data_IF_654923142017
#
_entry.id   IF_654923142017
#
_cell.length_a   1.000
_cell.length_b   1.000
_cell.length_c   1.000
_cell.angle_alpha   90.00
_cell.angle_beta   90.00
_cell.angle_gamma   90.00
#
_symmetry.space_group_name_H-M   'P 1'
#
loop_
_entity.id
_entity.type
_entity.pdbx_description
1 polymer ?
#
# COMPACT_ATOMS: atom_id res chain seq x y z
N UNK A 1 18.04 -12.41 2.97
CA UNK A 1 16.87 -13.64 3.52
C UNK A 1 15.94 -13.24 2.61
N UNK A 2 15.22 -13.78 1.63
CA UNK A 2 13.91 -14.38 1.42
C UNK A 2 12.97 -14.78 1.68
N UNK A 3 12.18 -13.53 2.28
CA UNK A 3 10.76 -13.57 2.85
C UNK A 3 9.99 -14.84 2.36
N UNK A 4 9.22 -15.64 3.38
CA UNK A 4 8.42 -16.40 2.99
C UNK A 4 6.66 -15.95 2.81
N UNK A 5 6.42 -16.19 2.40
CA UNK A 5 4.65 -15.78 2.50
C UNK A 5 3.64 -16.85 2.52
N UNK A 6 2.43 -17.24 2.90
CA UNK A 6 1.34 -17.76 2.81
C UNK A 6 0.56 -17.05 2.61
N UNK A 7 0.00 -17.55 1.24
CA UNK A 7 -1.40 -16.62 0.48
C UNK A 7 -2.43 -18.07 0.75
N UNK A 8 -3.52 -18.36 1.24
CA UNK A 8 -4.79 -18.84 1.35
C UNK A 8 -5.82 -18.09 0.65
N UNK A 9 -6.51 -18.61 -0.30
CA UNK A 9 -7.82 -18.64 -0.78
C UNK A 9 -8.11 -19.90 -1.77
N UNK A 10 -9.40 -19.99 -2.01
CA UNK A 10 -10.08 -21.37 -2.20
C UNK A 10 -10.44 -21.17 -3.65
N UNK A 11 -9.65 -19.86 -4.85
CA UNK A 11 -9.97 -19.79 -5.92
C UNK A 11 -7.96 -20.11 -6.36
N UNK A 12 -8.46 -20.98 -7.15
CA UNK A 12 -6.95 -21.33 -7.91
C UNK A 12 -6.61 -20.11 -8.38
N UNK A 13 -7.24 -20.09 -9.30
CA UNK A 13 -6.85 -18.60 -10.52
C UNK A 13 -6.07 -17.17 -9.50
N UNK A 14 -6.98 -17.10 -7.92
CA UNK A 14 -6.16 -15.93 -7.32
C UNK A 14 -4.76 -16.64 -6.73
N UNK A 15 -4.99 -17.77 -6.23
CA UNK A 15 -3.02 -18.09 -5.77
C UNK A 15 -2.28 -18.03 -7.29
N UNK A 16 -2.98 -18.39 -8.20
CA UNK A 16 -2.15 -18.35 -9.53
C UNK A 16 -1.21 -17.22 -9.27
N UNK A 17 -2.15 -16.10 -9.33
CA UNK A 17 -1.66 -15.02 -9.90
C UNK A 17 -0.89 -14.03 -8.86
N UNK A 18 -1.17 -14.29 -7.59
CA UNK A 18 -0.63 -13.30 -6.30
C UNK A 18 0.85 -14.19 -6.11
N UNK A 19 0.80 -15.60 -6.32
CA UNK A 19 2.03 -16.17 -6.32
C UNK A 19 3.05 -15.82 -7.03
N UNK A 20 2.67 -15.92 -8.42
CA UNK A 20 3.53 -15.63 -9.54
C UNK A 20 3.76 -14.05 -9.59
N UNK A 21 3.00 -13.00 -9.09
CA UNK A 21 3.68 -11.32 -8.47
C UNK A 21 4.49 -11.27 -7.56
N UNK A 22 4.05 -12.42 -6.72
CA UNK A 22 5.12 -12.37 -5.25
C UNK A 22 6.35 -13.38 -5.23
N UNK A 23 6.28 -14.31 -6.51
CA UNK A 23 7.89 -14.42 -7.02
C UNK A 23 8.68 -13.66 -7.60
N UNK A 24 8.55 -12.98 -8.65
CA UNK A 24 8.56 -11.72 -9.34
C UNK A 24 9.59 -11.03 -8.35
N UNK A 25 9.41 -10.55 -7.20
CA UNK A 25 9.95 -10.01 -6.36
C UNK A 25 10.45 -10.46 -5.43
N UNK A 26 11.07 -12.07 -5.34
CA UNK A 26 11.95 -13.19 -5.07
C UNK A 26 11.26 -13.46 -3.15
N UNK A 27 9.95 -13.31 -3.52
CA UNK A 27 9.55 -14.11 -2.44
C UNK A 27 9.40 -15.33 -2.15
N UNK A 28 9.45 -15.82 -1.42
CA UNK A 28 9.20 -17.63 -1.33
C UNK A 28 7.67 -17.53 -0.91
N UNK A 29 7.08 -18.19 -1.60
CA UNK A 29 5.80 -18.30 -1.47
C UNK A 29 5.20 -19.90 -1.48
N UNK A 30 4.26 -19.94 -0.15
CA UNK A 30 3.23 -21.52 0.44
C UNK A 30 2.06 -20.75 -0.20
N UNK A 31 1.17 -21.37 -0.65
CA UNK A 31 -0.15 -21.87 -0.91
C UNK A 31 -1.07 -22.64 -0.04
N UNK A 32 -2.18 -22.39 0.04
CA UNK A 32 -3.26 -23.00 0.73
C UNK A 32 -4.51 -22.77 0.24
N UNK A 33 -5.70 -23.88 -0.06
CA UNK A 33 -6.96 -23.96 -0.76
C UNK A 33 -8.04 -24.16 0.34
N UNK A 34 -8.01 -23.94 1.41
CA UNK A 34 -8.70 -23.86 2.73
C UNK A 34 -7.82 -23.45 3.85
N UNK A 35 -8.52 -23.23 4.48
CA UNK A 35 -8.25 -22.40 5.85
C UNK A 35 -7.67 -23.80 7.14
N UNK A 36 -8.18 -24.81 6.70
CA UNK A 36 -7.28 -26.39 7.44
C UNK A 36 -5.78 -26.08 6.82
N UNK A 37 -5.65 -26.18 6.10
CA UNK A 37 -4.53 -26.48 4.86
C UNK A 37 -3.49 -25.11 5.45
N UNK A 38 -4.34 -23.71 5.17
CA UNK A 38 -3.70 -22.34 5.96
C UNK A 38 -2.97 -22.87 6.97
N UNK A 39 -3.55 -22.74 8.29
CA UNK A 39 -2.45 -22.77 9.14
C UNK A 39 -2.42 -24.45 9.94
N UNK A 40 -2.41 -25.39 9.11
CA UNK A 40 -1.31 -26.34 8.43
C UNK A 40 -0.04 -26.00 7.99
N UNK A 41 -0.01 -25.49 6.91
CA UNK A 41 1.38 -24.66 6.55
C UNK A 41 2.30 -23.79 7.06
N UNK A 42 0.73 -22.76 7.87
CA UNK A 42 1.45 -21.75 8.60
C UNK A 42 2.66 -22.28 10.12
N UNK A 43 1.87 -23.21 10.48
CA UNK A 43 3.08 -24.30 11.30
C UNK A 43 3.70 -25.19 11.11
N UNK A 44 4.02 -25.59 10.10
CA UNK A 44 5.10 -26.45 9.10
C UNK A 44 6.04 -24.80 8.89
N UNK A 45 5.59 -24.21 8.25
CA UNK A 45 6.71 -23.54 7.45
C UNK A 45 6.73 -22.06 7.60
N UNK A 46 6.00 -21.66 9.41
CA UNK A 46 6.38 -20.71 9.81
C UNK A 46 6.73 -19.29 9.08
N UNK A 47 5.81 -18.82 8.02
CA UNK A 47 5.86 -17.65 7.49
C UNK A 47 6.45 -16.41 8.05
N UNK A 48 7.01 -15.70 7.05
CA UNK A 48 7.21 -14.05 7.83
C UNK A 48 5.56 -12.85 7.14
N UNK A 49 4.87 -13.49 6.49
CA UNK A 49 3.69 -12.89 6.66
C UNK A 49 2.37 -13.76 5.64
N UNK A 50 1.36 -13.73 6.03
CA UNK A 50 0.39 -14.25 5.61
C UNK A 50 -0.77 -13.66 4.94
N UNK A 51 -1.31 -14.20 3.81
CA UNK A 51 -2.53 -13.41 3.07
C UNK A 51 -3.70 -14.46 2.85
N UNK A 52 -4.63 -13.84 3.54
CA UNK A 52 -6.00 -14.53 3.74
C UNK A 52 -7.00 -14.17 3.34
N UNK A 53 -7.97 -14.93 2.36
CA UNK A 53 -9.07 -14.91 1.95
C UNK A 53 -10.17 -15.14 3.09
N UNK A 54 -11.09 -14.58 3.28
CA UNK A 54 -11.57 -14.10 4.45
C UNK A 54 -12.90 -15.31 4.28
N UNK A 55 -13.38 -15.90 2.94
CA UNK A 55 -14.65 -16.83 2.59
C UNK A 55 -13.37 -18.21 2.05
N UNK A 56 -13.45 -18.75 2.81
CA UNK A 56 -12.80 -19.94 2.44
C UNK A 56 -13.71 -21.02 3.26
N UNK A 57 -13.60 -22.69 2.00
CA UNK A 57 -14.16 -23.61 3.05
C UNK A 57 -13.50 -24.18 3.76
N UNK A 58 -14.60 -25.34 5.09
CA UNK A 58 -13.65 -26.00 6.28
C UNK A 58 -13.49 -24.65 7.00
N UNK A 59 -12.99 -24.31 6.99
CA UNK A 59 -12.25 -23.10 7.99
C UNK A 59 -12.23 -21.55 7.40
N UNK A 60 -13.06 -20.69 7.65
CA UNK A 60 -12.71 -19.42 7.37
C UNK A 60 -11.81 -18.76 7.59
N UNK A 61 -11.54 -17.30 7.04
CA UNK A 61 -10.02 -16.87 7.05
C UNK A 61 -10.21 -16.04 8.84
N UNK A 62 -11.15 -15.55 8.99
CA UNK A 62 -11.18 -15.12 10.38
C UNK A 62 -11.03 -16.28 11.76
N UNK A 63 -11.48 -17.49 11.42
CA UNK A 63 -11.22 -18.56 12.42
C UNK A 63 -9.51 -18.81 12.14
N UNK A 64 -8.82 -18.44 11.12
CA UNK A 64 -7.30 -19.38 10.69
C UNK A 64 -6.53 -17.86 11.44
N UNK A 65 -6.98 -16.73 11.12
CA UNK A 65 -6.40 -15.62 11.96
C UNK A 65 -6.00 -15.65 13.40
N UNK A 66 -7.63 -16.09 14.29
CA UNK A 66 -7.80 -16.09 15.45
C UNK A 66 -7.22 -16.95 16.05
N UNK A 67 -6.45 -18.41 15.06
CA UNK A 67 -5.67 -19.21 15.68
C UNK A 67 -4.33 -19.86 15.40
N UNK A 68 -3.95 -18.64 14.57
CA UNK A 68 -2.62 -17.84 14.78
C UNK A 68 -2.29 -16.90 15.56
N UNK A 69 -3.49 -15.96 15.86
CA UNK A 69 -2.70 -14.84 16.63
C UNK A 69 -2.90 -15.56 18.19
N UNK A 70 -2.92 -16.53 18.67
CA UNK A 70 -2.69 -17.46 19.42
C UNK A 70 -1.48 -17.84 19.78
N UNK A 71 -0.98 -17.92 18.91
CA UNK A 71 0.84 -18.66 18.77
C UNK A 71 1.73 -18.02 18.20
N UNK A 72 1.36 -16.51 17.12
CA UNK A 72 2.45 -15.91 16.61
C UNK A 72 1.55 -14.83 16.45
N UNK A 73 2.23 -13.21 16.59
CA UNK A 73 2.51 -11.45 15.60
C UNK A 73 2.64 -11.67 14.05
N UNK A 74 2.89 -12.52 13.53
CA UNK A 74 3.33 -12.54 12.22
C UNK A 74 2.43 -11.69 11.49
N UNK A 75 2.46 -10.82 10.45
CA UNK A 75 1.02 -9.93 9.47
C UNK A 75 0.79 -10.81 9.08
N UNK A 76 -0.85 -10.25 9.13
CA UNK A 76 -1.78 -10.82 8.34
C UNK A 76 -2.21 -9.73 7.27
N UNK A 77 -2.71 -9.88 6.22
CA UNK A 77 -3.77 -8.97 5.46
C UNK A 77 -4.88 -10.06 4.60
N UNK A 78 -5.98 -9.66 5.19
CA UNK A 78 -7.33 -10.22 4.52
C UNK A 78 -7.02 -9.96 2.94
N UNK A 79 -7.77 -10.60 2.39
CA UNK A 79 -8.74 -10.61 0.81
C UNK A 79 -9.73 -10.77 1.70
N UNK A 80 -10.73 -9.32 1.06
CA UNK A 80 -12.45 -9.71 1.23
C UNK A 80 -13.61 -8.99 -0.36
N UNK A 81 -14.36 -9.78 -0.21
CA UNK A 81 -15.26 -9.60 -1.35
C UNK A 81 -16.20 -8.35 -1.21
N UNK A 82 -15.92 -7.60 0.29
CA UNK A 82 -16.84 -6.55 0.25
C UNK A 82 -16.45 -5.54 1.65
N UNK A 83 -16.61 -4.22 1.64
CA UNK A 83 -16.30 -3.48 2.91
C UNK A 83 -16.94 -3.48 3.94
N UNK A 84 -18.72 -4.10 3.74
CA UNK A 84 -19.62 -4.40 4.75
C UNK A 84 -19.49 -5.42 5.51
N UNK A 85 -18.70 -6.81 5.26
CA UNK A 85 -18.31 -7.87 5.74
C UNK A 85 -16.98 -7.40 6.58
N UNK A 86 -16.54 -6.47 6.77
CA UNK A 86 -15.66 -6.51 7.93
C UNK A 86 -16.69 -5.54 8.88
N UNK A 87 -17.61 -6.17 9.58
CA UNK A 87 -17.56 -5.71 10.76
C UNK A 87 -16.34 -5.05 11.39
N UNK A 88 -16.12 -3.54 11.30
CA UNK A 88 -14.96 -3.20 12.02
C UNK A 88 -14.53 -3.36 13.07
N UNK A 89 -16.20 -3.67 13.91
CA UNK A 89 -15.75 -4.03 15.70
C UNK A 89 -14.96 -5.18 15.16
N UNK A 90 -14.95 -6.58 14.51
CA UNK A 90 -15.23 -7.63 14.84
C UNK A 90 -13.28 -7.91 14.45
N UNK A 91 -12.89 -6.99 13.05
CA UNK A 91 -11.81 -6.81 12.80
C UNK A 91 -10.74 -6.31 12.87
N UNK A 92 -11.04 -5.44 13.90
CA UNK A 92 -10.32 -4.92 15.21
C UNK A 92 -9.85 -5.63 16.30
N UNK A 93 -10.94 -6.17 16.74
CA UNK A 93 -10.70 -7.20 17.54
C UNK A 93 -9.54 -8.49 17.50
N UNK A 94 -9.65 -9.00 16.26
CA UNK A 94 -8.91 -10.33 15.95
C UNK A 94 -7.29 -9.47 15.43
N UNK A 95 -7.03 -8.72 15.27
CA UNK A 95 -5.65 -7.96 15.26
C UNK A 95 -4.63 -7.99 13.71
N UNK A 96 -5.73 -7.90 12.45
CA UNK A 96 -5.16 -7.93 11.20
C UNK A 96 -4.70 -6.79 10.99
N UNK A 97 -3.38 -6.69 10.25
CA UNK A 97 -2.66 -5.43 9.95
C UNK A 97 -2.74 -4.99 8.92
N UNK A 98 -3.85 -5.17 7.89
CA UNK A 98 -3.52 -4.83 6.38
C UNK A 98 -5.40 -5.73 5.86
N UNK A 99 -6.38 -4.82 5.06
CA UNK A 99 -7.44 -5.42 4.52
C UNK A 99 -7.29 -5.00 2.82
N UNK A 100 -7.38 -5.86 2.14
CA UNK A 100 -7.53 -5.55 0.51
C UNK A 100 -8.74 -6.14 -0.21
N UNK A 101 -9.75 -5.43 -1.05
CA UNK A 101 -10.95 -5.66 -1.30
C UNK A 101 -10.54 -6.16 -2.58
N UNK A 102 -11.52 -7.28 -2.79
CA UNK A 102 -11.74 -8.09 -4.30
C UNK A 102 -12.80 -6.78 -5.38
N UNK A 103 -12.38 -7.22 -6.56
CA UNK A 103 -11.45 -7.31 -7.09
C UNK A 103 -10.23 -6.52 -6.67
N UNK A 104 -8.79 -6.91 -6.48
CA UNK A 104 -7.54 -6.09 -6.53
C UNK A 104 -6.27 -6.15 -7.27
N UNK A 105 -5.59 -5.18 -7.36
CA UNK A 105 -4.42 -4.96 -8.23
C UNK A 105 -3.22 -5.87 -7.38
N UNK A 106 -2.82 -7.15 -8.38
CA UNK A 106 -1.65 -7.58 -7.56
C UNK A 106 -0.61 -7.04 -7.53
N UNK A 107 -0.56 -5.83 -7.97
CA UNK A 107 0.62 -4.81 -7.79
C UNK A 107 0.72 -4.04 -6.55
N UNK A 108 -0.60 -3.97 -6.00
CA UNK A 108 -1.07 -3.45 -4.67
C UNK A 108 -1.01 -4.23 -3.56
N UNK A 109 -1.34 -5.73 -3.47
CA UNK A 109 -0.97 -6.62 -2.60
C UNK A 109 0.12 -6.62 -2.57
N UNK A 110 1.31 -6.63 -3.67
CA UNK A 110 2.64 -6.89 -3.24
C UNK A 110 3.23 -5.55 -2.61
N UNK A 111 2.81 -4.48 -2.77
CA UNK A 111 3.51 -3.12 -2.37
C UNK A 111 2.91 -2.87 -0.62
N UNK A 112 1.60 -3.54 -0.70
CA UNK A 112 1.20 -3.46 0.70
C UNK A 112 1.82 -4.83 1.79
N UNK A 113 2.38 -6.21 1.29
CA UNK A 113 3.43 -7.17 1.57
C UNK A 113 4.70 -6.61 1.84
N UNK A 114 5.22 -5.55 1.22
CA UNK A 114 6.25 -5.16 1.34
C UNK A 114 6.62 -4.16 2.52
N UNK A 115 5.41 -3.68 2.86
CA UNK A 115 5.28 -2.47 3.18
C UNK A 115 5.56 -2.89 5.27
N UNK A 116 4.34 -4.01 5.15
CA UNK A 116 4.23 -5.04 6.32
C UNK A 116 5.87 -5.76 6.74
N UNK A 117 6.24 -5.97 5.77
CA UNK A 117 7.61 -7.53 6.22
C UNK A 117 8.50 -6.09 6.66
N UNK A 118 8.45 -4.81 6.33
CA UNK A 118 9.47 -3.96 5.97
C UNK A 118 9.37 -3.47 7.66
N UNK A 119 7.70 -3.30 8.26
CA UNK A 119 7.64 -2.95 9.70
C UNK A 119 7.89 -3.77 10.76
N UNK A 120 7.76 -5.36 10.26
CA UNK A 120 7.98 -6.47 11.60
C UNK A 120 9.65 -6.74 11.45
N UNK A 121 10.50 -6.75 10.18
CA UNK A 121 11.66 -7.13 10.65
C UNK A 121 13.12 -5.77 10.62
N UNK A 122 12.46 -5.09 11.24
CA UNK A 122 13.37 -3.86 11.20
C UNK A 122 13.97 -3.70 10.44
N UNK A 123 13.95 -3.69 9.55
CA UNK A 123 14.91 -3.21 8.02
C UNK A 123 14.94 -2.14 7.67
N UNK A 124 14.97 -1.09 8.94
CA UNK A 124 15.46 0.64 8.43
C UNK A 124 16.55 0.96 7.73
N UNK A 125 17.02 -0.27 6.99
CA UNK A 125 17.51 0.19 5.82
C UNK A 125 17.84 -0.04 4.31
N UNK A 126 16.48 0.53 3.98
CA UNK A 126 16.84 1.01 2.27
C UNK A 126 15.29 1.49 2.28
N UNK A 127 15.49 3.09 2.13
CA UNK A 127 14.87 4.30 1.28
C UNK A 127 13.50 4.34 2.35
N UNK A 128 13.59 5.90 3.07
CA UNK A 128 12.93 5.71 4.14
C UNK A 128 11.14 6.34 3.59
N UNK A 129 10.12 5.54 3.77
CA UNK A 129 8.86 5.98 3.05
C UNK A 129 8.42 7.51 4.29
N UNK A 130 9.89 7.76 4.51
CA UNK A 130 9.49 9.62 4.92
C UNK A 130 10.42 10.36 4.21
N UNK A 131 9.96 11.19 3.21
CA UNK A 131 10.41 11.84 3.07
C UNK A 131 10.38 13.12 3.52
N UNK A 132 11.61 14.30 3.37
CA UNK A 132 11.65 15.51 3.84
C UNK A 132 12.40 16.71 2.50
N UNK A 133 11.35 17.41 2.22
CA UNK A 133 11.69 18.71 1.44
C UNK A 133 11.44 19.77 2.06
N UNK A 134 12.81 20.71 1.67
CA UNK A 134 11.93 22.24 2.48
C UNK A 134 12.12 21.77 4.24
N UNK A 135 10.69 22.67 4.33
CA UNK A 135 9.44 22.22 5.33
C UNK A 135 8.48 21.29 5.12
N UNK A 136 8.42 20.35 4.07
CA UNK A 136 7.50 19.86 3.62
C UNK A 136 8.24 18.30 4.22
N UNK A 137 7.59 17.59 5.55
CA UNK A 137 7.31 16.11 5.34
C UNK A 137 5.96 14.95 4.99
N UNK A 138 7.00 14.13 4.81
CA UNK A 138 5.63 13.18 3.99
C UNK A 138 6.03 11.50 5.16
N UNK A 139 4.83 11.03 5.53
CA UNK A 139 5.57 9.62 6.31
C UNK A 139 4.46 8.60 5.32
N UNK A 140 5.02 7.95 4.74
CA UNK A 140 4.36 7.14 3.81
C UNK A 140 3.50 6.15 4.67
N UNK A 141 4.26 5.43 5.82
CA UNK A 141 3.48 4.43 6.89
C UNK A 141 2.15 5.34 7.71
N UNK A 142 2.37 6.43 7.95
CA UNK A 142 1.27 6.64 8.66
C UNK A 142 0.70 7.41 8.19
N UNK A 143 1.06 7.73 7.29
CA UNK A 143 -0.16 8.87 6.07
C UNK A 143 0.12 10.12 6.37
N UNK A 144 0.99 10.73 7.56
CA UNK A 144 1.24 12.07 7.86
C UNK A 144 1.55 13.12 7.05
N UNK A 145 1.58 13.87 6.49
CA UNK A 145 2.07 14.99 6.13
C UNK A 145 2.45 16.37 7.07
N UNK A 146 3.57 16.63 7.05
CA UNK A 146 3.60 18.29 7.72
C UNK A 146 4.31 18.62 6.66
N UNK A 147 3.33 20.12 7.12
CA UNK A 147 4.36 21.66 6.62
C UNK A 147 4.71 22.36 7.30
N UNK A 148 5.82 23.06 7.79
CA UNK A 148 5.97 24.01 8.49
C UNK A 148 5.65 23.34 9.78
N UNK A 149 5.78 22.34 10.08
CA UNK A 149 5.43 22.33 11.50
C UNK A 149 4.78 21.52 11.93
N UNK A 150 3.05 22.09 10.83
CA UNK A 150 1.93 21.70 11.22
C UNK A 150 0.97 20.62 10.11
N UNK A 151 0.41 19.75 10.66
CA UNK A 151 -0.26 18.64 9.91
C UNK A 151 -1.00 18.99 8.91
N UNK A 152 -0.80 18.56 7.96
CA UNK A 152 -1.80 19.12 6.86
C UNK A 152 -2.39 17.77 6.52
N UNK A 153 -4.37 17.59 6.56
CA UNK A 153 -5.10 16.63 6.33
C UNK A 153 -5.09 16.25 4.00
N UNK A 154 -4.59 15.52 4.19
CA UNK A 154 -4.98 14.83 2.51
C UNK A 154 -5.64 14.17 2.36
N UNK A 155 -6.62 14.10 1.17
CA UNK A 155 -7.23 13.14 0.47
C UNK A 155 -6.46 11.96 -0.03
N UNK A 156 -7.13 10.49 -0.05
CA UNK A 156 -6.10 9.67 -0.31
C UNK A 156 -5.37 9.90 -2.04
N UNK A 157 -6.40 10.73 -2.61
CA UNK A 157 -5.88 10.85 -4.24
C UNK A 157 -4.52 11.45 -3.89
N UNK A 158 -5.06 12.70 -3.52
CA UNK A 158 -4.06 13.79 -2.98
C UNK A 158 -2.69 13.50 -2.16
N UNK A 159 -2.69 12.56 -1.21
CA UNK A 159 -1.46 12.12 -0.64
C UNK A 159 -1.26 10.96 -1.75
N UNK A 160 -1.68 10.27 -2.50
CA UNK A 160 -0.87 9.31 -3.53
C UNK A 160 0.03 10.00 -4.63
N UNK A 161 -0.70 11.67 -5.19
CA UNK A 161 0.22 11.99 -6.07
C UNK A 161 1.09 12.48 -5.22
N UNK A 162 1.43 13.67 -4.20
CA UNK A 162 2.22 13.96 -3.47
C UNK A 162 3.31 12.44 -3.06
N UNK A 163 2.90 11.42 -2.92
CA UNK A 163 3.76 9.97 -2.83
C UNK A 163 4.46 9.91 -3.78
N UNK A 164 3.68 9.75 -5.07
CA UNK A 164 4.33 9.54 -6.30
C UNK A 164 5.43 10.49 -6.67
N UNK A 165 5.06 11.66 -6.36
CA UNK A 165 6.25 12.89 -6.69
C UNK A 165 7.36 12.95 -5.94
N UNK A 166 7.21 13.00 -4.77
CA UNK A 166 8.03 13.18 -3.37
C UNK A 166 9.10 11.65 -3.45
N UNK A 167 8.56 10.48 -4.02
CA UNK A 167 9.51 9.72 -4.43
C UNK A 167 10.65 9.49 -5.05
N UNK A 168 10.69 10.48 -6.12
CA UNK A 168 11.40 10.56 -7.06
C UNK A 168 11.52 12.16 -7.77
N UNK A 169 12.08 12.88 -6.85
CA UNK A 169 12.28 14.67 -6.99
C UNK A 169 13.09 15.09 -8.46
N UNK A 170 12.46 15.77 -9.28
CA UNK A 170 13.02 15.92 -10.50
C UNK A 170 12.47 14.90 -11.64
N UNK A 171 11.77 14.00 -11.40
CA UNK A 171 11.27 13.43 -12.46
C UNK A 171 10.21 13.50 -12.60
N UNK A 172 9.81 13.95 -14.08
CA UNK A 172 8.40 14.07 -14.70
C UNK A 172 7.95 12.73 -14.54
N UNK A 173 6.13 13.43 -14.15
CA UNK A 173 5.19 12.17 -14.24
C UNK A 173 4.16 13.06 -15.61
N UNK A 174 3.71 11.84 -16.38
CA UNK A 174 2.65 12.32 -17.19
C UNK A 174 1.46 12.05 -16.22
N UNK A 175 0.01 12.80 -17.09
CA UNK A 175 -0.96 12.31 -16.27
C UNK A 175 -1.37 11.39 -15.99
N UNK A 176 -1.36 10.69 -17.44
CA UNK A 176 -1.61 9.24 -17.41
C UNK A 176 -0.58 8.48 -16.02
N UNK A 177 0.38 8.40 -16.10
CA UNK A 177 1.72 7.88 -15.03
C UNK A 177 0.55 7.87 -13.42
N UNK A 178 0.54 9.28 -13.45
CA UNK A 178 0.15 9.74 -12.19
C UNK A 178 -1.28 9.24 -11.64
N UNK A 179 -1.93 9.07 -13.05
CA UNK A 179 -3.44 8.27 -13.00
C UNK A 179 -3.57 6.52 -12.65
N UNK A 180 -2.56 6.32 -13.30
CA UNK A 180 -2.29 4.58 -13.11
C UNK A 180 -1.44 4.40 -11.67
N UNK A 181 -0.99 5.26 -11.07
CA UNK A 181 -0.45 5.01 -9.71
C UNK A 181 -1.95 5.42 -8.79
N UNK A 182 -2.37 5.73 -8.91
CA UNK A 182 -3.79 6.38 -7.85
C UNK A 182 -4.81 5.30 -8.08
N UNK A 183 -4.61 4.26 -9.28
CA UNK A 183 -5.97 3.03 -9.63
C UNK A 183 -5.70 1.72 -8.79
N UNK A 184 -5.17 1.92 -7.47
CA UNK A 184 -5.29 1.17 -6.56
C UNK A 184 -7.17 1.02 -6.28
N UNK A 185 -7.62 2.36 -6.32
CA UNK A 185 -9.26 2.44 -6.11
C UNK A 185 -9.72 2.99 -7.38
N UNK A 186 -10.47 2.34 -8.26
CA UNK A 186 -11.13 2.21 -9.13
C UNK A 186 -11.28 3.49 -9.75
N UNK A 187 -11.96 3.56 -10.86
CA UNK A 187 -12.28 4.49 -11.90
C UNK A 187 -11.61 4.65 -13.12
N UNK A 188 -11.37 4.55 -14.24
CA UNK A 188 -10.64 4.67 -15.29
C UNK A 188 -11.82 5.77 -15.91
N UNK A 189 -11.83 6.99 -15.17
CA UNK A 189 -12.45 8.31 -15.86
C UNK A 189 -11.89 9.51 -15.52
N UNK A 190 -11.07 10.27 -16.92
CA UNK A 190 -10.27 11.17 -17.14
C UNK A 190 -9.00 11.68 -16.34
N UNK A 191 -8.37 12.15 -17.12
CA UNK A 191 -7.28 12.95 -16.87
C UNK A 191 -7.12 14.14 -16.45
N UNK A 192 -8.36 14.92 -16.83
CA UNK A 192 -8.48 15.89 -15.83
C UNK A 192 -8.76 15.70 -14.11
N UNK A 193 -8.93 14.83 -13.84
CA UNK A 193 -9.10 14.42 -12.22
C UNK A 193 -7.79 14.69 -11.53
N UNK A 194 -6.66 14.33 -12.33
CA UNK A 194 -5.33 14.68 -11.90
C UNK A 194 -5.42 16.79 -11.65
N UNK A 195 -5.72 16.63 -12.43
CA UNK A 195 -5.08 18.64 -12.42
C UNK A 195 -6.08 18.97 -11.20
N UNK A 196 -7.55 18.34 -10.72
CA UNK A 196 -7.97 18.69 -9.59
C UNK A 196 -6.90 18.41 -8.42
N UNK A 197 -6.82 16.96 -8.48
CA UNK A 197 -5.91 16.68 -7.72
C UNK A 197 -4.40 17.43 -7.33
N UNK A 198 -4.24 17.94 -7.83
CA UNK A 198 -3.08 18.48 -7.90
C UNK A 198 -3.47 20.25 -7.79
N UNK A 199 -4.59 20.44 -8.17
CA UNK A 199 -4.69 22.22 -7.40
C UNK A 199 -5.38 21.92 -5.69
N UNK A 200 -5.85 20.85 -5.56
CA UNK A 200 -6.10 20.91 -4.42
C UNK A 200 -5.02 20.59 -3.38
N UNK A 201 -4.13 19.47 -3.99
CA UNK A 201 -3.16 19.66 -3.02
C UNK A 201 -1.92 20.67 -2.95
N UNK A 202 -1.69 21.17 -4.05
CA UNK A 202 -0.60 22.87 -3.69
C UNK A 202 -1.95 23.80 -2.91
N UNK A 203 -3.54 23.82 -2.84
CA UNK A 203 -3.90 24.79 -1.94
C UNK A 203 -3.29 24.51 -0.36
N UNK A 204 -3.60 23.19 0.08
CA UNK A 204 -2.70 22.95 1.42
C UNK A 204 -1.51 22.78 1.40
N UNK A 205 -0.57 22.48 0.94
CA UNK A 205 1.12 22.36 1.10
C UNK A 205 1.96 23.56 0.37
N UNK A 206 1.24 24.63 -0.45
CA UNK A 206 2.15 25.42 -1.00
C UNK A 206 1.65 27.14 -0.61
N UNK A 207 2.83 27.72 -0.29
CA UNK A 207 2.21 29.17 0.41
C UNK A 207 1.47 30.00 -0.34
N UNK A 208 1.80 30.15 -1.88
CA UNK A 208 1.36 30.08 -2.74
C UNK A 208 0.83 29.30 -4.07
N UNK A 209 -0.64 29.08 -4.25
CA UNK A 209 -0.39 27.55 -5.66
C UNK A 209 -0.48 28.51 -6.77
N UNK A 210 -0.07 29.75 -6.75
CA UNK A 210 0.03 30.24 -8.11
C UNK A 210 1.37 29.73 -8.62
N UNK A 211 2.30 30.23 -7.64
CA UNK A 211 3.75 30.11 -7.75
C UNK A 211 4.84 29.03 -6.84
N UNK A 212 4.26 27.46 -7.10
CA UNK A 212 4.47 26.66 -6.45
C UNK A 212 5.65 26.22 -6.17
N UNK A 213 6.11 26.05 -4.91
CA UNK A 213 7.60 25.56 -4.52
C UNK A 213 7.80 23.89 -4.01
N UNK A 214 6.99 23.10 -4.15
CA UNK A 214 6.91 22.14 -4.29
C UNK A 214 6.81 21.39 -5.35
N UNK A 215 4.89 20.99 -5.97
CA UNK A 215 4.54 20.64 -7.34
C UNK A 215 4.76 20.89 -8.57
N UNK A 216 5.51 21.25 -9.16
CA UNK A 216 5.65 22.36 -10.40
C UNK A 216 4.78 21.60 -11.26
N UNK A 217 4.84 22.61 -13.05
CA UNK A 217 3.55 21.85 -13.50
C UNK A 217 5.04 22.11 -14.53
N UNK A 218 5.37 20.50 -15.66
CA UNK A 218 5.90 20.90 -16.88
C UNK A 218 5.21 21.00 -17.91
N UNK A 219 4.36 21.82 -18.62
CA UNK A 219 3.71 21.85 -19.58
C UNK A 219 4.02 21.27 -20.87
N UNK A 220 2.51 21.00 -21.46
CA UNK A 220 2.32 19.61 -22.34
C UNK A 220 2.69 18.80 -21.77
N UNK A 221 3.61 18.00 -20.72
CA UNK A 221 3.98 17.03 -19.85
C UNK A 221 2.76 16.57 -18.94
N UNK A 222 3.03 17.28 -17.56
CA UNK A 222 2.76 16.24 -16.66
C UNK A 222 3.06 17.45 -15.09
N UNK A 223 3.50 16.77 -13.91
CA UNK A 223 3.95 17.26 -12.94
C UNK A 223 5.34 17.07 -12.53
N UNK A 224 5.84 17.15 -11.83
CA UNK A 224 7.20 16.96 -10.91
C UNK A 224 7.02 17.51 -9.70
N UNK A 225 8.22 16.76 -8.47
CA UNK A 225 8.40 17.02 -7.22
C UNK A 225 9.26 18.45 -8.13
N UNK A 226 9.86 19.56 -7.43
CA UNK A 226 11.03 20.42 -7.73
C UNK A 226 11.93 19.70 -6.87
N UNK A 227 13.37 19.22 -7.43
CA UNK A 227 14.10 19.41 -6.64
C UNK A 227 14.65 19.61 -5.63
N UNK A 228 15.07 19.31 -4.56
CA UNK A 228 15.45 20.52 -3.70
C UNK A 228 16.99 21.06 -4.68
N UNK A 229 17.46 22.44 -4.39
CA UNK A 229 18.66 22.92 -4.77
C UNK A 229 19.56 22.55 -3.75
N UNK A 230 20.14 21.17 -4.25
CA UNK A 230 21.47 21.48 -3.72
C UNK A 230 21.97 22.35 -2.59
N UNK A 231 22.13 22.21 -1.24
CA UNK A 231 22.96 23.07 -0.75
C UNK A 231 24.16 23.04 -0.69
N UNK A 232 24.67 23.84 -1.40
CA UNK A 232 26.33 24.27 -2.22
C UNK A 232 27.10 24.87 -0.43
#
# INVERSE_FOLDING_TARGET
MSHKILVADDEQPILDTVSAYLRQESYQVITASNGRDALFQFRHEQPDLVVLDVMMPEMDGWSVARAIRKESDVPLIFLTARVDDIDQVTGLEIGADEYVTKPFSPRVLVARVRALLRRTHGELASEPNRWRMRDLEVDADTRIVTVRGEAVELTPSEFGVLQTLIARPGRVFTRMELLDQLQGEAYAAYERTIDVHVKNLRAKIELDPRTPEYVETVYGVGYRMRPDAAQG
#
